data_IF_269147138994
#
_entry.id   IF_269147138994
#
_cell.length_a   1.000
_cell.length_b   1.000
_cell.length_c   1.000
_cell.angle_alpha   90.00
_cell.angle_beta   90.00
_cell.angle_gamma   90.00
#
_symmetry.space_group_name_H-M   'P 1'
#
loop_
_entity.id
_entity.type
_entity.pdbx_description
1 polymer ?
#
# COMPACT_ATOMS: atom_id res chain seq x y z
N UNK A 1 8.10 2.87 19.78
CA UNK A 1 7.69 3.08 18.72
C UNK A 1 5.70 2.67 18.09
N UNK A 2 5.23 2.91 17.41
CA UNK A 2 4.13 2.21 16.98
C UNK A 2 4.30 0.73 16.77
N UNK A 3 3.58 -0.38 17.13
CA UNK A 3 3.51 -1.12 16.47
C UNK A 3 3.32 -1.90 14.79
N UNK A 4 3.62 -2.34 14.33
CA UNK A 4 3.64 -3.30 13.07
C UNK A 4 2.11 -3.10 12.53
N UNK A 5 1.84 -4.00 14.09
CA UNK A 5 0.03 -3.80 13.78
C UNK A 5 -0.86 -2.98 14.22
N UNK A 6 -0.20 -1.62 14.85
CA UNK A 6 -0.49 -0.94 15.45
C UNK A 6 -2.04 -0.21 14.53
N UNK A 7 -2.97 0.80 15.04
CA UNK A 7 -4.17 0.90 14.13
C UNK A 7 -4.08 2.65 14.38
N UNK A 8 -3.31 2.89 14.89
CA UNK A 8 -3.27 4.58 14.99
C UNK A 8 -1.93 4.72 13.34
N UNK A 9 -1.91 5.66 13.06
CA UNK A 9 -1.05 6.09 11.52
C UNK A 9 -0.07 6.72 12.19
N UNK A 10 0.98 6.02 10.94
CA UNK A 10 2.23 6.70 11.43
C UNK A 10 3.04 7.94 10.92
N UNK A 11 2.81 9.32 11.75
CA UNK A 11 3.00 9.97 11.53
C UNK A 11 5.05 10.46 11.13
N UNK A 12 5.29 11.07 10.15
CA UNK A 12 6.68 11.49 10.07
C UNK A 12 6.62 12.95 9.53
N UNK A 13 6.85 14.18 10.44
CA UNK A 13 7.58 15.46 10.02
C UNK A 13 8.95 15.43 9.39
N UNK A 14 8.63 16.04 8.37
CA UNK A 14 10.01 16.40 7.69
C UNK A 14 10.30 17.41 8.48
N UNK A 15 12.12 17.35 8.23
CA UNK A 15 12.39 18.26 8.69
C UNK A 15 12.58 19.92 8.20
N UNK A 16 12.33 19.48 6.28
CA UNK A 16 11.99 20.82 5.79
C UNK A 16 10.65 21.13 5.69
N UNK A 17 9.79 21.18 6.77
CA UNK A 17 8.27 21.27 6.55
C UNK A 17 7.33 20.05 5.92
N UNK A 18 6.19 20.02 6.79
CA UNK A 18 4.98 19.56 6.16
C UNK A 18 5.29 18.12 6.65
N UNK A 19 4.06 16.96 6.42
CA UNK A 19 4.37 15.69 7.29
C UNK A 19 4.08 15.00 6.40
N UNK A 20 4.35 13.77 6.52
CA UNK A 20 3.41 12.24 5.43
C UNK A 20 2.98 11.77 6.57
N UNK A 21 2.17 11.07 6.53
CA UNK A 21 0.76 10.36 6.99
C UNK A 21 0.68 8.85 6.47
N UNK A 22 1.32 8.14 7.28
CA UNK A 22 1.01 6.55 6.37
C UNK A 22 0.19 6.04 7.09
N UNK A 23 -1.29 5.75 6.39
CA UNK A 23 -2.39 5.07 6.89
C UNK A 23 -2.25 3.49 6.50
N UNK A 24 -2.52 2.71 7.75
CA UNK A 24 -2.60 1.68 7.03
C UNK A 24 -3.96 0.76 6.74
N UNK A 25 -3.82 -0.11 5.79
CA UNK A 25 -5.02 -1.02 5.19
C UNK A 25 -4.70 -2.18 5.02
N UNK A 26 -6.22 -2.64 5.37
CA UNK A 26 -5.89 -4.67 5.05
C UNK A 26 -6.31 -4.99 3.59
N UNK A 27 -6.18 -5.12 2.63
CA UNK A 27 -6.25 -5.62 1.36
C UNK A 27 -7.66 -6.04 1.04
N UNK A 28 -8.38 -5.74 0.60
CA UNK A 28 -9.95 -5.89 0.45
C UNK A 28 -11.27 -5.88 1.57
N UNK A 29 -10.58 -5.12 2.45
CA UNK A 29 -11.22 -5.03 3.72
C UNK A 29 -11.82 -3.49 3.43
N UNK A 30 -12.74 -3.70 3.78
CA UNK A 30 -14.02 -2.64 4.19
C UNK A 30 -13.62 -1.87 5.40
N UNK A 31 -12.88 -0.84 5.66
CA UNK A 31 -12.79 -0.30 6.80
C UNK A 31 -13.95 0.65 7.25
N UNK A 32 -14.26 0.30 8.53
CA UNK A 32 -15.49 1.09 9.19
C UNK A 32 -14.83 2.80 9.28
N UNK A 33 -15.76 3.75 9.39
CA UNK A 33 -15.77 5.21 9.51
C UNK A 33 -14.64 5.06 10.48
N UNK A 34 -14.83 4.48 11.86
CA UNK A 34 -13.32 5.09 13.11
C UNK A 34 -12.06 4.81 12.35
N UNK A 35 -12.31 3.81 11.38
CA UNK A 35 -10.25 3.26 11.01
C UNK A 35 -9.87 4.36 9.78
N UNK A 36 -11.00 5.41 9.36
CA UNK A 36 -10.42 6.24 8.25
C UNK A 36 -9.73 7.84 8.71
N UNK A 37 -8.81 7.54 8.11
CA UNK A 37 -7.70 8.91 8.46
C UNK A 37 -8.95 10.19 9.05
N UNK A 38 -8.91 10.86 9.50
CA UNK A 38 -9.59 11.79 10.79
C UNK A 38 -8.71 12.84 10.13
N UNK A 39 -7.56 13.00 9.95
CA UNK A 39 -6.71 14.12 9.53
C UNK A 39 -7.37 14.85 8.87
N UNK A 40 -7.28 16.02 8.41
CA UNK A 40 -7.22 16.75 7.01
C UNK A 40 -6.00 16.62 6.14
N UNK A 41 -5.88 16.44 5.15
CA UNK A 41 -5.12 16.20 4.07
C UNK A 41 -5.28 16.85 2.89
N UNK A 42 -4.00 17.34 1.84
CA UNK A 42 -3.51 17.92 0.79
C UNK A 42 -3.16 17.64 -0.21
N UNK A 43 -2.12 16.16 -0.24
CA UNK A 43 -2.49 15.12 -1.64
C UNK A 43 -1.97 13.91 -0.92
N UNK A 44 -2.63 12.87 -2.03
CA UNK A 44 -2.51 12.01 -1.80
C UNK A 44 -0.85 11.35 -2.41
N UNK A 45 -0.42 10.56 -1.97
CA UNK A 45 1.15 9.40 -2.59
C UNK A 45 -0.17 8.12 -2.45
N UNK A 46 0.41 7.35 -3.54
CA UNK A 46 0.28 5.80 -4.01
C UNK A 46 1.58 5.20 -4.38
N UNK A 47 1.27 4.03 -3.42
CA UNK A 47 2.75 3.44 -3.64
C UNK A 47 2.75 2.34 -4.67
N UNK A 48 2.28 2.82 -6.18
CA UNK A 48 2.13 2.31 -7.23
C UNK A 48 2.28 3.28 -8.62
N UNK A 49 2.48 2.42 -9.64
CA UNK A 49 2.32 3.14 -10.56
C UNK A 49 0.81 4.24 -10.61
N UNK A 50 0.47 4.90 -11.83
CA UNK A 50 -0.79 5.64 -12.41
C UNK A 50 -1.52 4.46 -13.12
N UNK A 51 -0.89 3.02 -13.72
CA UNK A 51 -1.94 2.46 -14.04
C UNK A 51 -2.89 1.61 -13.09
N UNK A 52 -2.57 2.21 -11.57
CA UNK A 52 -3.55 1.26 -11.48
C UNK A 52 -4.69 2.01 -10.97
N UNK A 53 -5.12 3.14 -11.32
CA UNK A 53 -6.29 3.56 -11.58
C UNK A 53 -7.45 3.05 -12.88
N UNK A 54 -6.31 2.42 -14.11
CA UNK A 54 -7.15 2.16 -14.95
C UNK A 54 -7.70 0.50 -14.51
N UNK A 55 -7.03 0.16 -13.75
CA UNK A 55 -7.40 -1.43 -12.82
C UNK A 55 -8.30 -1.30 -12.21
N UNK A 56 -8.48 -0.51 -11.32
CA UNK A 56 -9.62 0.00 -10.45
C UNK A 56 -10.75 0.45 -11.13
N UNK A 57 -10.95 1.43 -11.94
CA UNK A 57 -12.12 1.53 -12.99
C UNK A 57 -12.23 0.01 -14.05
N UNK A 58 -11.28 -1.09 -14.24
CA UNK A 58 -11.81 -2.00 -14.99
C UNK A 58 -12.50 -3.01 -13.70
N UNK A 59 -12.04 -3.21 -12.75
CA UNK A 59 -12.50 -4.08 -11.53
C UNK A 59 -14.06 -3.45 -11.23
N UNK A 60 -14.35 -1.97 -11.37
CA UNK A 60 -15.17 -1.68 -10.74
C UNK A 60 -16.70 -2.00 -11.87
N UNK A 61 -16.32 -2.12 -13.22
CA UNK A 61 -16.74 -2.60 -14.22
C UNK A 61 -17.49 -3.81 -14.04
N UNK A 62 -16.07 -4.72 -13.83
CA UNK A 62 -16.39 -5.91 -13.95
C UNK A 62 -17.36 -6.94 -12.39
N UNK A 63 -17.18 -5.80 -11.59
CA UNK A 63 -17.98 -5.96 -10.44
C UNK A 63 -19.27 -5.47 -10.40
N UNK A 64 -19.22 -4.43 -11.42
CA UNK A 64 -21.01 -4.31 -11.83
C UNK A 64 -21.89 -5.26 -12.97
N UNK A 65 -20.98 -5.49 -13.72
CA UNK A 65 -21.60 -6.89 -14.87
C UNK A 65 -21.52 -8.31 -13.85
N UNK A 66 -21.30 -8.78 -12.75
CA UNK A 66 -20.84 -9.96 -12.32
C UNK A 66 -20.14 -9.78 -10.62
N UNK A 67 -21.15 -9.14 -9.82
CA UNK A 67 -20.73 -9.51 -8.37
C UNK A 67 -20.00 -10.51 -7.92
N UNK A 68 -18.79 -10.04 -7.16
CA UNK A 68 -17.14 -11.13 -7.12
C UNK A 68 -16.78 -11.37 -7.79
N UNK A 69 -16.85 -11.50 -9.29
CA UNK A 69 -15.62 -11.82 -10.14
C UNK A 69 -14.57 -11.73 -10.21
N UNK A 70 -13.94 -10.41 -9.65
CA UNK A 70 -13.09 -10.41 -8.58
C UNK A 70 -12.09 -10.91 -7.48
N UNK A 71 -13.18 -10.89 -6.93
CA UNK A 71 -12.69 -12.28 -6.17
C UNK A 71 -12.43 -13.67 -6.43
N UNK A 72 -13.60 -14.01 -7.30
CA UNK A 72 -13.07 -15.18 -8.00
C UNK A 72 -12.38 -15.67 -8.43
N UNK A 73 -11.75 -14.47 -9.32
CA UNK A 73 -10.43 -14.93 -9.97
C UNK A 73 -9.12 -14.77 -9.31
N UNK A 74 -9.15 -14.16 -7.65
CA UNK A 74 -8.05 -13.71 -6.91
C UNK A 74 -7.87 -14.98 -6.07
N UNK A 75 -9.48 -15.66 -6.19
CA UNK A 75 -9.00 -17.24 -5.42
C UNK A 75 -8.46 -18.32 -6.51
N UNK A 76 -8.91 -18.39 -7.77
CA UNK A 76 -8.31 -19.34 -8.63
C UNK A 76 -6.98 -19.03 -8.98
N UNK A 77 -6.14 -17.78 -8.86
CA UNK A 77 -4.87 -17.35 -9.41
C UNK A 77 -4.01 -18.31 -8.34
N UNK A 78 -4.24 -18.13 -7.29
CA UNK A 78 -3.47 -19.05 -5.91
C UNK A 78 -2.82 -18.19 -5.95
N UNK A 79 -1.44 -18.88 -5.12
CA UNK A 79 0.03 -18.04 -4.50
C UNK A 79 -1.12 -17.68 -3.23
N UNK A 80 -0.10 -16.60 -2.82
CA UNK A 80 -0.46 -15.93 -1.67
C UNK A 80 -1.33 -15.12 -1.48
N UNK A 81 -1.69 -14.58 -2.43
CA UNK A 81 -3.26 -14.14 -2.55
C UNK A 81 -4.31 -14.49 -2.00
N UNK A 82 -4.24 -16.08 -2.45
CA UNK A 82 -5.37 -16.57 -3.26
C UNK A 82 -5.53 -17.10 -1.44
N UNK A 83 -4.43 -18.02 -1.07
CA UNK A 83 -4.34 -18.15 0.41
C UNK A 83 -4.93 -17.13 1.21
N UNK A 84 -4.75 -15.66 1.35
CA UNK A 84 -4.76 -15.00 2.42
C UNK A 84 -6.78 -14.55 2.03
N UNK A 85 -7.12 -14.63 0.62
CA UNK A 85 -8.71 -14.14 -0.11
C UNK A 85 -9.92 -15.12 1.32
N UNK A 86 -9.14 -16.38 0.62
CA UNK A 86 -9.77 -17.85 1.28
C UNK A 86 -9.95 -17.42 2.87
N UNK A 87 -8.85 -17.44 3.64
CA UNK A 87 -8.99 -16.89 4.77
C UNK A 87 -9.62 -15.58 5.54
N UNK A 88 -9.25 -14.10 5.00
CA UNK A 88 -10.16 -13.34 4.99
C UNK A 88 -11.33 -13.15 4.81
N UNK A 89 -11.80 -13.99 3.84
CA UNK A 89 -13.51 -13.88 3.50
C UNK A 89 -13.83 -14.98 5.15
N UNK A 90 -13.49 -15.47 5.56
CA UNK A 90 -14.50 -16.14 6.25
C UNK A 90 -13.97 -15.64 7.69
N UNK A 91 -13.41 -14.72 7.83
CA UNK A 91 -13.47 -13.97 9.35
C UNK A 91 -14.87 -13.28 9.53
N UNK A 92 -15.52 -13.65 10.59
CA UNK A 92 -16.90 -13.04 11.00
C UNK A 92 -16.89 -12.08 11.12
N UNK A 93 -17.76 -10.92 11.06
CA UNK A 93 -18.19 -9.31 11.20
C UNK A 93 -17.08 -8.86 10.79
N UNK A 94 -16.50 -9.07 9.79
CA UNK A 94 -14.97 -8.33 8.64
C UNK A 94 -16.06 -8.51 7.28
N UNK A 95 -15.86 -6.86 6.84
CA UNK A 95 -16.43 -7.35 5.20
C UNK A 95 -15.62 -7.17 4.81
N UNK A 96 -14.72 -7.98 3.85
CA UNK A 96 -13.77 -8.28 3.10
C UNK A 96 -13.99 -9.15 1.63
N UNK A 97 -13.04 -8.92 0.73
CA UNK A 97 -12.93 -9.81 -0.14
C UNK A 97 -13.58 -8.70 -1.54
N UNK A 98 -13.29 -7.52 -1.67
CA UNK A 98 -14.09 -6.22 -2.03
C UNK A 98 -12.56 -5.92 -2.88
N UNK A 99 -13.04 -5.55 -4.33
CA UNK A 99 -12.59 -4.95 -5.40
C UNK A 99 -13.10 -3.87 -5.66
N UNK A 100 -12.65 -2.87 -6.24
CA UNK A 100 -10.89 -2.39 -6.22
C UNK A 100 -10.60 -2.83 -4.88
N UNK A 101 -9.56 -2.77 -4.06
CA UNK A 101 -9.20 -2.13 -2.97
C UNK A 101 -9.80 -1.04 -1.97
N UNK A 102 -10.40 -1.63 -1.40
CA UNK A 102 -11.72 -0.31 -0.69
C UNK A 102 -10.94 1.33 -0.60
N UNK A 103 -9.71 0.99 0.86
CA UNK A 103 -9.79 2.06 0.97
C UNK A 103 -8.63 2.83 0.19
N UNK A 104 -7.59 1.79 -0.07
CA UNK A 104 -7.00 3.31 -1.02
C UNK A 104 -7.99 3.65 -2.36
N UNK A 105 -9.04 2.99 -2.97
CA UNK A 105 -9.56 3.65 -4.20
C UNK A 105 -10.89 4.32 -3.63
N UNK A 106 -11.07 4.55 -2.50
CA UNK A 106 -11.62 5.49 -1.54
C UNK A 106 -10.86 6.94 -1.20
N UNK A 107 -9.69 6.82 -0.85
CA UNK A 107 -9.04 7.96 -0.91
C UNK A 107 -8.81 8.61 -1.88
N UNK A 108 -8.52 7.63 -3.08
CA UNK A 108 -8.34 8.37 -4.62
C UNK A 108 -9.25 9.14 -5.02
N UNK A 109 -10.53 8.27 -4.76
CA UNK A 109 -11.98 9.09 -5.27
C UNK A 109 -12.29 10.30 -4.16
N UNK A 110 -12.03 10.64 -2.85
CA UNK A 110 -12.14 11.47 -2.54
C UNK A 110 -10.80 12.68 -2.97
N UNK A 111 -10.06 12.15 -3.21
CA UNK A 111 -8.64 13.15 -3.60
C UNK A 111 -9.29 14.08 -4.94
N UNK A 112 -9.82 13.18 -5.86
CA UNK A 112 -10.49 13.40 -7.08
C UNK A 112 -11.66 14.14 -6.89
N UNK A 113 -12.48 14.25 -5.73
CA UNK A 113 -13.76 14.97 -5.36
C UNK A 113 -13.70 16.43 -4.85
N UNK A 114 -12.24 16.60 -4.56
CA UNK A 114 -11.74 17.93 -3.40
C UNK A 114 -10.76 18.54 -4.11
N UNK A 115 -10.28 18.05 -5.37
CA UNK A 115 -9.33 18.54 -6.51
C UNK A 115 -7.84 18.27 -5.45
N UNK A 116 -7.64 17.37 -4.92
CA UNK A 116 -6.24 17.71 -4.49
C UNK A 116 -5.10 16.52 -5.24
N UNK A 117 -4.12 17.16 -5.41
CA UNK A 117 -2.89 16.41 -6.15
C UNK A 117 -2.89 14.64 -5.57
N UNK A 118 -2.55 14.08 -6.90
CA UNK A 118 -1.94 12.79 -6.65
C UNK A 118 -1.10 12.19 -7.21
N UNK A 119 -0.22 11.86 -6.65
CA UNK A 119 1.47 11.45 -6.57
C UNK A 119 1.11 9.83 -6.73
N UNK A 120 1.61 9.13 -7.87
CA UNK A 120 2.59 8.08 -8.16
C UNK A 120 3.72 8.00 -8.06
N UNK A 121 3.91 6.97 -6.71
CA UNK A 121 5.62 7.08 -6.04
C UNK A 121 6.05 5.96 -6.99
N UNK A 122 5.42 4.70 -7.48
CA UNK A 122 6.47 4.19 -7.96
C UNK A 122 6.83 4.62 -9.42
N UNK A 123 8.39 4.60 -9.55
CA UNK A 123 8.78 5.27 -11.18
C UNK A 123 7.86 4.78 -12.29
N UNK A 124 8.08 5.82 -13.06
CA UNK A 124 7.91 5.32 -14.26
C UNK A 124 8.19 3.79 -15.19
N UNK A 125 7.94 3.36 -16.37
CA UNK A 125 9.26 2.23 -17.00
C UNK A 125 9.69 2.59 -17.70
N UNK A 126 9.76 4.33 -17.94
CA UNK A 126 11.08 4.61 -18.97
C UNK A 126 12.44 4.98 -17.68
N UNK A 127 11.87 4.91 -16.78
CA UNK A 127 13.25 5.12 -16.08
C UNK A 127 13.84 3.63 -15.79
N UNK A 128 15.35 4.12 -16.30
CA UNK A 128 16.27 3.36 -16.57
C UNK A 128 16.86 2.24 -14.60
N UNK A 129 17.12 3.13 -13.44
CA UNK A 129 17.24 2.43 -12.63
C UNK A 129 15.85 1.49 -12.16
N UNK A 130 14.62 1.96 -12.43
CA UNK A 130 13.74 1.44 -11.82
C UNK A 130 13.45 0.02 -12.84
N UNK A 131 13.77 0.10 -14.65
CA UNK A 131 13.67 -1.42 -14.97
C UNK A 131 15.01 -1.78 -14.36
N UNK A 132 16.18 -1.79 -14.00
CA UNK A 132 17.27 -2.64 -13.84
C UNK A 132 16.85 -2.83 -12.37
N UNK A 133 15.54 -2.45 -11.29
CA UNK A 133 14.99 -2.88 -10.33
C UNK A 133 14.05 -3.77 -10.60
N UNK A 134 13.26 -3.89 -11.28
CA UNK A 134 11.96 -4.42 -11.39
C UNK A 134 12.81 -6.24 -12.47
N UNK A 135 13.88 -5.58 -13.32
CA UNK A 135 14.53 -6.87 -13.36
C UNK A 135 15.02 -8.06 -12.55
N UNK A 136 16.10 -7.30 -11.43
CA UNK A 136 16.68 -7.83 -10.68
C UNK A 136 15.22 -8.79 -9.69
N UNK A 137 14.17 -7.80 -9.30
CA UNK A 137 12.87 -8.79 -8.63
C UNK A 137 12.44 -9.79 -9.44
N UNK A 138 12.12 -9.80 -10.54
CA UNK A 138 12.07 -11.02 -11.61
C UNK A 138 13.19 -12.27 -11.12
N UNK A 139 14.34 -11.50 -11.48
CA UNK A 139 15.12 -12.49 -11.26
C UNK A 139 15.27 -13.31 -10.13
N UNK A 140 15.20 -12.62 -8.59
CA UNK A 140 15.16 -13.18 -7.20
C UNK A 140 13.55 -13.97 -7.01
N UNK A 141 12.65 -13.47 -7.61
CA UNK A 141 11.29 -14.39 -7.61
C UNK A 141 11.04 -15.73 -8.16
N UNK A 142 12.11 -15.43 -9.38
CA UNK A 142 12.44 -17.38 -10.60
C UNK A 142 13.24 -17.84 -10.09
N UNK A 143 14.40 -17.29 -8.62
CA UNK A 143 14.88 -18.45 -8.57
C UNK A 143 14.69 -19.98 -7.98
N UNK A 144 15.27 -21.07 -8.68
CA UNK A 144 14.67 -22.37 -8.29
C UNK A 144 14.51 -22.44 -6.71
N UNK A 145 15.02 -22.06 -6.18
CA UNK A 145 15.05 -22.42 -4.18
C UNK A 145 13.72 -22.13 -3.82
N UNK A 146 13.26 -20.33 -4.72
CA UNK A 146 11.81 -19.51 -4.13
C UNK A 146 10.80 -20.79 -4.69
N UNK A 147 11.07 -20.95 -5.95
CA UNK A 147 9.91 -22.16 -6.41
C UNK A 147 9.82 -22.78 -5.79
N UNK A 148 10.67 -23.96 -5.11
CA UNK A 148 11.06 -25.02 -4.57
C UNK A 148 10.06 -24.71 -3.08
N UNK A 149 10.46 -23.76 -2.84
CA UNK A 149 10.14 -22.93 -1.77
C UNK A 149 8.49 -22.83 -1.60
N UNK A 150 7.70 -22.32 -2.49
CA UNK A 150 6.51 -21.97 -2.97
C UNK A 150 5.54 -23.34 -2.57
N UNK A 151 6.14 -24.60 -3.26
CA UNK A 151 5.69 -25.86 -2.95
C UNK A 151 5.19 -26.10 -1.46
N UNK A 152 5.88 -25.52 -0.52
CA UNK A 152 5.44 -25.43 0.68
C UNK A 152 4.86 -24.52 1.52
N UNK A 153 4.18 -23.25 0.07
CA UNK A 153 3.67 -21.94 1.34
C UNK A 153 2.53 -22.14 2.02
N UNK A 154 1.42 -23.77 1.71
CA UNK A 154 1.10 -23.52 3.40
C UNK A 154 1.51 -23.77 4.84
N UNK A 155 2.81 -24.50 4.55
CA UNK A 155 3.43 -24.84 5.67
C UNK A 155 3.90 -23.10 5.97
N UNK A 156 4.33 -22.50 5.46
CA UNK A 156 5.31 -21.52 5.73
C UNK A 156 4.03 -20.21 6.04
N UNK A 157 3.23 -20.41 5.33
CA UNK A 157 2.08 -19.58 6.26
C UNK A 157 1.36 -19.87 7.29
N UNK A 158 0.92 -20.98 7.64
CA UNK A 158 0.80 -21.61 8.85
C UNK A 158 2.21 -20.82 9.95
N UNK A 159 3.17 -21.05 9.64
CA UNK A 159 4.29 -20.59 10.67
C UNK A 159 3.95 -18.79 10.83
N UNK A 160 3.77 -18.68 9.83
CA UNK A 160 3.94 -17.16 9.86
C UNK A 160 2.98 -16.22 10.48
N UNK A 161 1.53 -17.39 10.16
CA UNK A 161 0.26 -16.78 10.76
C UNK A 161 0.93 -16.42 13.14
N UNK A 162 1.06 -18.32 13.59
CA UNK A 162 1.71 -18.50 14.26
C UNK A 162 2.72 -17.13 15.12
N UNK A 163 3.46 -16.68 14.32
CA UNK A 163 4.36 -15.69 14.58
C UNK A 163 3.57 -13.97 14.97
N UNK A 164 2.92 -13.91 14.15
CA UNK A 164 1.93 -12.26 13.71
C UNK A 164 0.99 -12.11 14.64
N UNK A 165 0.56 -13.43 15.23
CA UNK A 165 -0.60 -13.02 16.50
C UNK A 165 -0.07 -12.49 17.46
N UNK A 166 1.22 -12.34 18.01
CA UNK A 166 1.72 -11.93 18.95
C UNK A 166 2.12 -10.29 18.83
N UNK A 167 1.83 -10.09 17.50
CA UNK A 167 2.05 -8.72 17.22
C UNK A 167 0.63 -7.83 16.99
N UNK A 168 -0.50 -8.88 16.99
CA UNK A 168 -1.52 -8.34 16.96
C UNK A 168 -1.85 -7.43 18.13
N UNK A 169 -2.45 -6.08 17.47
CA UNK A 169 -3.20 -5.16 18.65
C UNK A 169 -4.92 -5.24 18.94
N UNK A 170 -5.68 -4.90 19.35
CA UNK A 170 -6.93 -4.56 19.81
C UNK A 170 -6.92 -3.33 19.19
N UNK A 171 -8.43 -3.21 18.19
CA UNK A 171 -8.64 -2.25 17.34
C UNK A 171 -9.64 -0.92 18.37
N UNK A 172 -9.46 -0.20 18.05
CA UNK A 172 -10.37 0.79 18.62
C UNK A 172 -11.86 1.10 19.48
N UNK A 173 -12.06 1.19 20.24
CA UNK A 173 -13.71 0.88 21.14
C UNK A 173 -14.84 0.67 20.29
N UNK A 174 -15.26 0.04 20.05
CA UNK A 174 -16.74 0.16 19.01
C UNK A 174 -15.80 -0.20 17.23
N UNK A 175 -15.16 -0.84 17.35
CA UNK A 175 -14.91 -1.67 16.06
C UNK A 175 -14.58 -3.42 16.32
N UNK A 176 -15.17 -3.91 15.64
CA UNK A 176 -14.89 -5.65 16.01
C UNK A 176 -13.24 -5.85 15.63
N UNK A 177 -13.28 -6.97 16.94
CA UNK A 177 -11.98 -7.65 17.49
C UNK A 177 -11.38 -8.33 16.10
N UNK A 178 -12.70 -8.83 15.60
CA UNK A 178 -11.53 -9.45 14.57
C UNK A 178 -11.45 -9.06 13.64
N UNK A 179 -10.74 -7.75 13.13
CA UNK A 179 -9.98 -7.11 12.24
C UNK A 179 -8.93 -7.00 12.82
N UNK A 180 -8.46 -7.80 14.37
CA UNK A 180 -6.95 -7.79 14.62
C UNK A 180 -6.52 -9.37 13.73
N UNK A 181 -7.68 -9.93 13.07
CA UNK A 181 -7.33 -11.32 13.10
C UNK A 181 -6.85 -11.18 11.56
N UNK A 182 -7.27 -10.05 10.50
CA UNK A 182 -7.59 -9.73 8.85
C UNK A 182 -6.35 -8.87 9.16
N UNK A 183 -5.76 -8.21 10.18
CA UNK A 183 -4.34 -7.78 10.44
C UNK A 183 -3.38 -8.69 10.13
N UNK A 184 -3.57 -10.04 10.78
CA UNK A 184 -2.30 -10.67 10.77
C UNK A 184 -2.34 -11.51 9.91
N UNK A 185 -3.36 -11.45 9.32
CA UNK A 185 -3.49 -12.09 7.51
C UNK A 185 -2.77 -11.40 6.76
N UNK A 186 -3.17 -10.12 6.93
CA UNK A 186 -2.31 -9.37 6.18
C UNK A 186 -0.52 -9.50 6.22
N UNK A 187 -0.40 -9.02 7.40
CA UNK A 187 0.89 -9.01 7.71
C UNK A 187 1.74 -10.62 7.35
N UNK A 188 0.91 -11.64 7.22
CA UNK A 188 1.39 -13.23 7.23
C UNK A 188 1.43 -12.72 5.59
N UNK A 189 0.67 -12.55 4.70
CA UNK A 189 1.07 -12.12 3.34
C UNK A 189 1.50 -11.16 2.93
N UNK A 190 1.87 -10.24 3.47
CA UNK A 190 3.09 -9.14 3.17
C UNK A 190 4.20 -9.92 3.75
N UNK A 191 4.65 -10.61 4.70
CA UNK A 191 6.16 -11.19 5.08
C UNK A 191 6.48 -12.36 4.00
N UNK A 192 4.93 -13.20 3.37
CA UNK A 192 5.62 -14.20 2.02
C UNK A 192 5.67 -13.29 0.78
N UNK A 193 5.35 -12.03 0.53
CA UNK A 193 5.34 -11.77 -0.51
C UNK A 193 7.36 -11.07 -0.31
N UNK A 194 7.32 -10.00 0.86
CA UNK A 194 8.48 -9.55 1.12
C UNK A 194 9.70 -11.00 1.02
N UNK A 195 9.53 -11.98 1.40
CA UNK A 195 10.45 -13.17 1.36
C UNK A 195 10.57 -13.52 -0.07
N UNK A 196 9.83 -13.45 -1.24
CA UNK A 196 9.51 -14.11 -2.35
C UNK A 196 10.66 -12.75 -3.12
N UNK A 197 10.40 -11.58 -2.86
CA UNK A 197 11.35 -10.39 -3.38
C UNK A 197 12.89 -10.63 -2.98
N UNK A 198 12.83 -10.81 -1.62
CA UNK A 198 14.08 -10.47 -0.51
C UNK A 198 14.32 -9.38 -0.32
N UNK A 199 15.34 -9.24 1.08
CA UNK A 199 15.74 -8.16 1.86
C UNK A 199 16.37 -7.46 1.16
N UNK A 200 17.02 -7.18 0.20
CA UNK A 200 18.33 -6.32 -0.34
C UNK A 200 17.30 -5.60 -1.14
N UNK A 201 16.01 -6.28 -2.36
CA UNK A 201 15.50 -5.78 -2.87
C UNK A 201 14.06 -4.59 -2.08
N UNK A 202 13.43 -5.54 -1.77
CA UNK A 202 12.66 -4.83 -0.90
C UNK A 202 13.14 -3.36 -0.04
N UNK A 203 14.31 -3.21 0.51
CA UNK A 203 14.54 -1.90 0.86
C UNK A 203 15.30 -1.14 0.50
N UNK A 204 15.63 -1.63 -0.92
CA UNK A 204 15.99 -0.45 -2.09
C UNK A 204 14.41 -0.18 -2.50
N UNK A 205 13.70 -0.69 -2.85
CA UNK A 205 12.25 0.03 -3.21
C UNK A 205 11.95 0.67 -2.36
N UNK A 206 11.98 0.82 -0.63
CA UNK A 206 11.43 1.16 0.07
C UNK A 206 12.13 2.53 0.37
N UNK A 207 13.10 2.60 0.23
CA UNK A 207 14.17 3.61 0.02
C UNK A 207 14.06 4.52 -1.05
N UNK A 208 13.77 4.10 -2.09
CA UNK A 208 13.26 5.02 -3.64
C UNK A 208 12.15 5.82 -3.27
N UNK A 209 11.00 4.45 -2.52
CA UNK A 209 9.95 5.27 -2.63
C UNK A 209 9.34 6.22 -1.65
N UNK A 210 10.52 6.34 -0.62
CA UNK A 210 10.56 7.29 0.54
C UNK A 210 11.13 8.49 0.22
N UNK A 211 12.18 8.56 -0.96
CA UNK A 211 12.80 9.80 -1.51
C UNK A 211 11.81 10.33 -2.19
N UNK A 212 10.67 9.52 -2.84
CA UNK A 212 9.36 10.08 -3.82
C UNK A 212 8.70 10.86 -3.14
N UNK A 213 8.43 10.17 -2.01
CA UNK A 213 7.58 10.45 -1.00
C UNK A 213 7.85 12.17 -0.33
N UNK A 214 9.07 12.07 -0.03
CA UNK A 214 9.57 13.45 0.17
C UNK A 214 9.22 15.07 -1.17
N UNK A 215 9.48 13.93 -2.49
CA UNK A 215 9.16 14.89 -3.13
C UNK A 215 8.03 15.23 -3.62
N UNK A 216 6.71 14.07 -3.60
CA UNK A 216 5.54 14.64 -3.39
C UNK A 216 5.18 15.88 -2.33
N UNK A 217 5.66 15.98 -1.11
CA UNK A 217 5.58 16.48 0.11
C UNK A 217 6.29 17.86 -0.31
N UNK A 218 7.45 18.02 -0.65
CA UNK A 218 7.93 19.34 -1.30
C UNK A 218 7.24 19.57 -2.48
N UNK A 219 6.57 19.31 -3.40
CA UNK A 219 5.55 19.90 -3.85
C UNK A 219 4.26 20.52 -3.39
N UNK A 220 3.93 19.84 -2.40
CA UNK A 220 2.49 20.42 -1.50
C UNK A 220 3.20 21.68 -1.09
N UNK A 221 3.96 21.22 -0.46
CA UNK A 221 5.08 22.80 -0.01
C UNK A 221 4.83 23.95 -0.62
N UNK A 222 4.93 23.63 -1.96
CA UNK A 222 4.01 25.39 -2.76
C UNK A 222 3.49 25.86 -2.11
N UNK A 223 2.13 25.59 -2.18
CA UNK A 223 0.50 25.66 -2.02
C UNK A 223 0.77 25.85 -0.58
N UNK A 224 0.75 24.83 0.17
CA UNK A 224 0.48 24.55 1.96
C UNK A 224 1.54 25.06 3.31
N UNK A 225 2.65 24.99 2.57
CA UNK A 225 3.69 25.30 3.47
C UNK A 225 4.38 24.47 4.07
N UNK A 226 4.83 24.76 5.75
CA UNK A 226 5.05 23.70 6.66
C UNK A 226 3.84 22.94 7.50
N UNK A 227 2.38 23.44 6.75
CA UNK A 227 0.95 22.75 7.02
C UNK A 227 0.80 21.89 5.95
N UNK A 228 1.55 21.59 5.04
CA UNK A 228 1.57 20.37 3.97
C UNK A 228 1.26 19.27 4.66
N UNK A 229 0.57 18.21 4.49
CA UNK A 229 0.33 17.40 4.70
C UNK A 229 -0.11 15.69 3.89
N UNK A 230 0.97 15.16 3.30
CA UNK A 230 0.82 13.83 2.31
C UNK A 230 0.12 12.56 3.01
N UNK A 231 -1.20 12.25 2.39
CA UNK A 231 -1.46 10.59 2.95
C UNK A 231 -1.49 9.74 1.97
N UNK A 232 -0.37 8.76 2.81
CA UNK A 232 -0.22 7.82 1.94
C UNK A 232 -1.15 6.51 2.76
N UNK A 233 -2.02 5.81 1.57
CA UNK A 233 -2.71 4.87 2.04
C UNK A 233 -1.31 3.39 1.86
N UNK A 234 -0.97 2.45 2.75
CA UNK A 234 -0.41 1.46 2.45
C UNK A 234 -0.06 0.45 3.38
N UNK A 235 -0.52 -1.14 2.79
CA UNK A 235 -0.43 -2.04 3.81
C UNK A 235 0.13 -2.26 4.59
N UNK A 236 -1.17 -1.78 6.37
CA UNK A 236 -0.85 -2.36 7.53
C UNK A 236 1.02 -2.71 7.98
N UNK A 237 1.19 -3.67 7.56
CA UNK A 237 2.83 -4.23 7.90
C UNK A 237 3.99 -3.26 7.31
N UNK A 238 3.84 -2.50 5.80
CA UNK A 238 4.55 -2.06 5.38
C UNK A 238 4.77 -0.81 6.11
N UNK A 239 4.20 -0.14 6.30
CA UNK A 239 4.37 1.15 7.04
C UNK A 239 5.44 1.40 8.17
N UNK A 240 5.95 0.56 8.77
CA UNK A 240 7.20 0.56 9.72
C UNK A 240 8.58 0.36 8.41
N UNK A 241 8.37 -0.07 7.56
CA UNK A 241 9.17 -0.40 6.51
C UNK A 241 9.41 1.50 5.87
N UNK A 242 8.99 1.52 5.84
CA UNK A 242 8.41 2.99 5.08
C UNK A 242 8.86 4.28 5.83
N UNK A 243 8.36 3.83 6.69
CA UNK A 243 8.78 5.30 7.90
C UNK A 243 9.94 4.93 8.13
N UNK A 244 11.17 3.84 8.46
CA UNK A 244 11.98 3.34 8.59
C UNK A 244 13.25 4.15 7.67
N UNK A 245 12.46 3.80 6.50
CA UNK A 245 13.28 4.53 5.49
C UNK A 245 12.96 6.39 4.98
N UNK A 246 11.85 7.15 5.43
CA UNK A 246 11.83 8.52 5.82
C UNK A 246 12.69 8.59 7.11
N UNK A 247 12.83 8.02 8.10
CA UNK A 247 13.75 8.42 9.24
C UNK A 247 14.94 8.58 8.86
N UNK A 248 15.93 7.62 7.81
CA UNK A 248 17.37 8.28 7.24
C UNK A 248 17.55 9.47 6.43
N UNK A 249 15.93 10.50 6.64
CA UNK A 249 16.22 11.38 5.41
C UNK A 249 16.86 11.44 4.31
N UNK A 250 16.04 10.75 3.47
CA UNK A 250 16.78 10.63 2.10
C UNK A 250 16.42 11.51 1.19
N UNK A 251 17.81 11.50 0.40
CA UNK A 251 17.21 13.17 -0.31
C UNK A 251 15.91 12.80 -1.45
N UNK A 252 15.79 14.01 -1.52
CA UNK A 252 14.57 14.12 -1.91
C UNK A 252 14.46 13.95 -4.16
N UNK A 253 13.53 13.53 -4.18
CA UNK A 253 13.71 12.75 -5.68
C UNK A 253 11.90 12.84 -6.38
N UNK A 254 12.13 14.02 -7.28
CA UNK A 254 11.05 14.34 -8.29
C UNK A 254 9.77 13.01 -8.52
N UNK A 255 8.20 12.96 -8.45
CA UNK A 255 7.56 12.73 -9.25
C UNK A 255 7.35 13.00 -10.59
N UNK A 256 7.41 11.57 -11.45
CA UNK A 256 7.05 12.35 -12.83
C UNK A 256 5.93 12.38 -12.86
N UNK A 257 4.85 11.72 -11.98
CA UNK A 257 3.71 11.43 -12.62
C UNK A 257 2.42 12.38 -12.08
N UNK A 258 2.82 13.55 -11.65
CA UNK A 258 1.79 14.20 -11.31
C UNK A 258 0.86 14.80 -12.15
N UNK A 259 -0.28 13.78 -12.47
CA UNK A 259 -1.74 14.08 -13.53
C UNK A 259 -2.69 15.08 -13.43
N UNK A 260 -2.49 15.47 -11.90
CA UNK A 260 -3.11 16.59 -11.29
C UNK A 260 -2.37 17.45 -12.00
N UNK A 261 -1.45 17.94 -12.38
CA UNK A 261 -0.70 19.20 -12.75
C UNK A 261 -1.45 19.81 -14.30
N UNK A 262 -2.46 20.55 -14.36
CA UNK A 262 -2.91 21.71 -15.40
C UNK A 262 -2.36 21.19 -16.52
N UNK A 263 -3.26 21.30 -17.66
CA UNK A 263 -3.71 21.00 -18.89
C UNK A 263 -3.21 22.24 -19.58
N UNK A 264 -1.73 23.28 -19.27
CA UNK A 264 -1.41 24.31 -19.77
C UNK A 264 0.15 24.13 -19.86
N UNK A 265 0.63 23.20 -20.87
CA UNK A 265 1.82 23.88 -21.49
C UNK A 265 2.35 22.96 -23.16
N UNK A 266 1.30 23.29 -23.90
CA UNK A 266 1.85 22.95 -25.05
C UNK A 266 2.95 23.88 -25.27
N UNK A 267 4.29 22.37 -25.73
CA UNK A 267 5.12 23.55 -26.23
C UNK A 267 4.72 23.45 -27.67
N UNK A 268 4.85 25.00 -28.24
CA UNK A 268 4.93 25.25 -29.25
C UNK A 268 6.55 24.54 -30.39
#
# INVERSE_FOLDING_TARGET
MSSRLGWDDLVWDDPDGGRIVLHGTIPTVVYPRKLRPAIEWHGLGLLESDEVVELWEQEEKDEAESSGVNLAHGLVSGGTMGIFLEEVTQIGDVTSGRFPDPEPRRVHRLAQRHNRPVFFIEPELDDEEWEAHMIAEAKEVSRWKKLLGLVTVGKKWRKRVKSNIFEAEKPPKGVTANLSSAAVLCATWWDLNEWLIGEQISNNRNARFASRLRGALKELRVEFGNEAVLLVPLFMPWRSAIFNQLAKLPDVEENSSNKTSRPDMEEE
#
